data_IF_647667878368
#
_entry.id   IF_647667878368
#
_cell.length_a   1.000
_cell.length_b   1.000
_cell.length_c   1.000
_cell.angle_alpha   90.00
_cell.angle_beta   90.00
_cell.angle_gamma   90.00
#
_symmetry.space_group_name_H-M   'P 1'
#
loop_
_entity.id
_entity.type
_entity.pdbx_description
1 polymer ?
#
# COMPACT_ATOMS: atom_id res chain seq x y z
N UNK A 1 13.17 -0.85 -24.99
CA UNK A 1 13.36 0.23 -24.24
C UNK A 1 12.54 -0.42 -22.59
N UNK A 2 13.32 -0.16 -21.69
CA UNK A 2 13.19 -0.33 -20.54
C UNK A 2 13.32 0.64 -19.54
N UNK A 3 12.06 0.64 -19.06
CA UNK A 3 11.74 1.92 -17.69
C UNK A 3 12.67 1.34 -16.86
N UNK A 4 14.00 1.81 -16.17
CA UNK A 4 14.55 1.52 -14.71
C UNK A 4 13.53 2.37 -14.01
N UNK A 5 14.17 1.37 -12.94
CA UNK A 5 13.40 1.59 -11.91
C UNK A 5 12.67 3.01 -11.33
N UNK A 6 13.44 3.92 -11.34
CA UNK A 6 14.09 5.03 -10.79
C UNK A 6 13.12 6.05 -11.75
N UNK A 7 13.15 6.04 -12.88
CA UNK A 7 12.47 6.28 -13.81
C UNK A 7 10.32 6.13 -13.72
N UNK A 8 10.51 4.78 -13.54
CA UNK A 8 9.09 4.20 -12.51
C UNK A 8 8.91 5.15 -11.06
N UNK A 9 9.45 5.67 -10.41
CA UNK A 9 9.45 5.86 -9.28
C UNK A 9 9.14 7.39 -9.40
N UNK A 10 9.76 8.07 -10.45
CA UNK A 10 9.65 9.44 -11.19
C UNK A 10 8.39 10.04 -11.85
N UNK A 11 7.73 8.39 -12.66
CA UNK A 11 6.27 8.55 -12.53
C UNK A 11 5.30 8.76 -11.70
N UNK A 12 5.50 7.42 -10.86
CA UNK A 12 4.93 7.72 -9.90
C UNK A 12 4.47 8.91 -9.14
N UNK A 13 5.37 10.36 -9.00
CA UNK A 13 5.39 11.23 -8.17
C UNK A 13 4.63 12.58 -8.82
N UNK A 14 4.08 12.19 -10.12
CA UNK A 14 3.06 13.10 -10.95
C UNK A 14 1.78 12.98 -10.98
N UNK A 15 1.05 11.75 -10.85
CA UNK A 15 -0.53 11.22 -11.30
C UNK A 15 -1.16 10.84 -10.21
N UNK A 16 -0.42 10.62 -8.70
CA UNK A 16 -0.93 9.83 -8.11
C UNK A 16 -2.54 10.26 -7.02
N UNK A 17 -3.57 10.22 -7.46
CA UNK A 17 -4.90 10.15 -6.77
C UNK A 17 -5.08 9.21 -6.05
N UNK A 18 -5.36 9.31 -5.06
CA UNK A 18 -5.92 8.01 -3.76
C UNK A 18 -5.92 7.03 -4.25
N UNK A 19 -6.32 6.25 -5.30
CA UNK A 19 -6.61 5.19 -5.99
C UNK A 19 -5.19 4.20 -5.95
N UNK A 20 -4.00 5.01 -6.06
CA UNK A 20 -2.90 3.78 -6.18
C UNK A 20 -1.59 3.69 -4.72
N UNK A 21 -2.16 4.75 -4.37
CA UNK A 21 -1.14 5.13 -2.45
C UNK A 21 -1.28 3.48 -1.91
N UNK A 22 -2.43 3.07 -1.58
CA UNK A 22 -2.73 1.25 -1.30
C UNK A 22 -2.03 0.82 -1.91
N UNK A 23 -2.33 0.35 -3.34
CA UNK A 23 -1.06 -0.92 -3.91
C UNK A 23 0.10 -0.54 -3.81
N UNK A 24 0.86 0.89 -3.80
CA UNK A 24 2.10 1.11 -3.43
C UNK A 24 2.64 0.55 -1.91
N UNK A 25 1.96 1.05 -0.76
CA UNK A 25 2.14 0.77 0.35
C UNK A 25 2.43 -0.80 0.85
N UNK A 26 0.94 -1.51 -0.02
CA UNK A 26 1.62 -3.13 0.27
C UNK A 26 2.55 -3.73 -0.48
N UNK A 27 3.12 -2.79 -1.96
CA UNK A 27 4.14 -3.62 -2.23
C UNK A 27 5.57 -3.27 -1.76
N UNK A 28 5.51 -2.11 -0.68
CA UNK A 28 6.84 -1.42 0.14
C UNK A 28 6.47 -2.28 0.83
N UNK A 29 5.23 -3.34 2.19
CA UNK A 29 5.66 -3.66 3.07
C UNK A 29 6.20 -5.25 2.66
N UNK A 30 6.20 -5.65 1.27
CA UNK A 30 6.06 -6.70 0.94
C UNK A 30 4.72 -7.98 0.83
N UNK A 31 3.59 -7.40 0.36
CA UNK A 31 2.45 -7.76 0.20
C UNK A 31 2.13 -7.56 -1.16
N UNK A 32 2.04 -8.47 -2.07
CA UNK A 32 1.72 -8.29 -3.66
C UNK A 32 -0.03 -8.14 -3.47
N UNK A 33 -0.76 -7.06 -3.73
CA UNK A 33 -1.81 -6.26 -4.06
C UNK A 33 -2.53 -7.59 -5.25
N UNK A 34 -1.65 -8.04 -5.80
CA UNK A 34 -2.79 -8.75 -6.92
C UNK A 34 -3.54 -10.11 -5.79
N UNK A 35 -2.56 -10.13 -5.39
CA UNK A 35 -2.65 -11.52 -4.31
C UNK A 35 -3.37 -11.10 -3.20
N UNK A 36 -3.33 -9.93 -3.08
CA UNK A 36 -4.62 -9.66 -1.89
C UNK A 36 -5.97 -9.67 -2.30
N UNK A 37 -5.90 -8.95 -4.22
CA UNK A 37 -6.91 -8.83 -4.65
C UNK A 37 -7.85 -10.70 -5.04
N UNK A 38 -6.99 -11.21 -5.00
CA UNK A 38 -7.55 -12.79 -5.69
C UNK A 38 -8.19 -13.76 -4.51
N UNK A 39 -6.70 -13.36 -3.52
CA UNK A 39 -7.17 -14.52 -2.24
C UNK A 39 -8.03 -13.75 -1.27
N UNK A 40 -8.16 -12.39 -1.14
CA UNK A 40 -9.18 -11.94 0.21
C UNK A 40 -9.96 -10.72 -0.97
N UNK A 41 -10.61 -10.53 -1.42
CA UNK A 41 -11.20 -9.90 -3.00
C UNK A 41 -12.07 -8.30 -1.65
N UNK A 42 -12.79 -8.78 -0.73
CA UNK A 42 -13.57 -8.37 0.11
C UNK A 42 -12.31 -7.40 1.29
N UNK A 43 -11.37 -8.06 1.38
CA UNK A 43 -10.71 -7.14 2.40
C UNK A 43 -9.69 -6.29 1.48
N UNK A 44 -9.69 -6.33 0.40
CA UNK A 44 -8.97 -5.15 -0.52
C UNK A 44 -9.75 -4.18 -1.13
N UNK A 45 -10.75 -4.47 -1.55
CA UNK A 45 -12.14 -3.48 -1.66
C UNK A 45 -12.24 -2.74 -0.45
N UNK A 46 -12.07 -3.02 0.69
CA UNK A 46 -12.66 -2.71 1.89
C UNK A 46 -11.71 -1.56 2.45
N UNK A 47 -10.09 -1.97 2.25
CA UNK A 47 -8.87 -1.05 2.20
C UNK A 47 -9.06 -0.44 1.39
N UNK A 48 -9.49 -0.59 -0.02
CA UNK A 48 -9.45 0.61 -1.08
C UNK A 48 -10.46 1.77 -0.90
N UNK A 49 -11.26 1.42 -0.13
CA UNK A 49 -12.72 2.48 -0.23
C UNK A 49 -11.95 3.25 0.73
N UNK A 50 -11.65 2.88 2.53
CA UNK A 50 -10.68 3.25 3.38
C UNK A 50 -9.64 4.36 2.86
N UNK A 51 -9.08 3.64 2.00
CA UNK A 51 -7.62 4.79 1.47
C UNK A 51 -8.28 6.32 0.78
N UNK A 52 -9.46 5.50 -0.08
CA UNK A 52 -10.28 6.76 -0.88
C UNK A 52 -10.70 7.53 -0.28
N UNK A 53 -11.52 7.33 0.67
CA UNK A 53 -11.55 8.38 1.70
C UNK A 53 -10.76 9.03 2.51
N UNK A 54 -9.49 8.58 2.43
CA UNK A 54 -8.55 9.34 3.75
C UNK A 54 -7.75 10.88 3.23
N UNK A 55 -8.05 11.95 4.54
CA UNK A 55 -7.78 13.43 4.43
C UNK A 55 -6.45 13.35 4.52
N UNK A 56 -5.54 12.35 4.64
CA UNK A 56 -4.11 12.58 5.05
C UNK A 56 -3.34 12.02 4.06
N UNK A 57 -3.66 11.38 2.65
CA UNK A 57 -3.48 11.06 1.13
C UNK A 57 -2.15 11.42 0.54
N UNK A 58 -2.27 12.92 1.12
CA UNK A 58 -0.88 14.26 0.64
C UNK A 58 0.10 13.78 1.31
N UNK A 59 0.28 13.29 2.81
CA UNK A 59 0.97 12.78 3.50
C UNK A 59 1.50 11.40 3.52
N UNK A 60 0.51 10.97 3.09
CA UNK A 60 1.20 9.31 2.69
C UNK A 60 1.82 9.34 1.59
N UNK A 61 1.55 10.08 0.38
CA UNK A 61 1.84 9.93 -0.83
C UNK A 61 3.38 10.16 -0.59
N UNK A 62 3.96 11.18 0.00
CA UNK A 62 4.89 11.82 0.20
C UNK A 62 6.54 10.35 1.53
N UNK A 63 5.50 10.21 2.56
CA UNK A 63 6.06 9.51 3.49
C UNK A 63 6.79 7.95 2.49
N UNK A 64 5.47 7.56 1.43
CA UNK A 64 6.19 6.36 0.55
C UNK A 64 6.93 6.75 -0.39
N UNK A 65 6.99 8.09 -1.08
CA UNK A 65 7.96 8.82 -1.77
C UNK A 65 9.34 8.85 -1.34
N UNK A 66 9.36 8.66 -0.08
CA UNK A 66 10.62 9.01 1.11
C UNK A 66 11.15 7.27 0.89
N UNK A 67 10.50 6.52 0.89
CA UNK A 67 10.10 4.96 1.39
C UNK A 67 10.30 4.55 2.88
N UNK A 68 9.56 5.93 3.49
CA UNK A 68 9.05 5.58 4.73
C UNK A 68 7.59 4.74 4.46
N UNK A 69 7.57 3.69 4.69
CA UNK A 69 6.50 3.02 5.08
C UNK A 69 5.90 2.62 5.70
N UNK A 70 6.68 2.69 7.14
CA UNK A 70 6.19 2.44 8.28
C UNK A 70 5.16 3.71 8.67
N UNK A 71 5.85 4.86 8.59
CA UNK A 71 5.55 5.99 8.78
C UNK A 71 3.66 6.19 8.59
N UNK A 72 3.30 6.53 9.59
CA UNK A 72 1.88 6.62 9.91
C UNK A 72 0.74 5.42 9.83
N UNK A 73 1.57 3.95 9.80
CA UNK A 73 0.55 2.69 10.31
C UNK A 73 0.06 2.78 11.55
N UNK A 74 1.09 3.44 12.45
CA UNK A 74 0.17 3.02 14.21
C UNK A 74 -0.28 4.68 13.97
N UNK A 75 -0.06 5.72 12.99
CA UNK A 75 -0.81 7.20 13.20
C UNK A 75 -2.01 7.54 12.74
N UNK A 76 -1.77 7.89 11.11
CA UNK A 76 -2.84 8.58 10.26
C UNK A 76 -3.45 7.50 9.51
N UNK A 77 -2.78 6.28 9.21
CA UNK A 77 -3.22 5.54 8.67
C UNK A 77 -4.26 4.75 8.55
N UNK A 78 -5.59 4.73 8.13
CA UNK A 78 -6.81 4.33 8.78
C UNK A 78 -6.69 2.52 8.73
N UNK A 79 -5.87 2.39 7.32
CA UNK A 79 -5.72 0.54 7.10
C UNK A 79 -4.75 -0.09 7.43
N UNK A 80 -3.59 0.67 8.53
CA UNK A 80 -2.93 0.24 9.60
C UNK A 80 -2.99 -0.89 10.00
N UNK A 81 -4.02 -1.24 10.77
CA UNK A 81 -4.26 -2.46 11.79
C UNK A 81 -4.45 -3.40 10.80
N UNK A 82 -5.57 -3.15 10.04
CA UNK A 82 -5.96 -4.10 8.67
C UNK A 82 -4.57 -4.84 8.04
N UNK A 83 -3.53 -3.83 7.47
CA UNK A 83 -2.70 -4.15 6.79
C UNK A 83 -1.42 -5.21 8.04
N UNK A 84 -1.55 -4.56 8.70
CA UNK A 84 -0.78 -5.50 9.51
C UNK A 84 -1.35 -6.84 10.23
N UNK A 85 -2.41 -7.03 10.10
CA UNK A 85 -2.90 -8.63 9.93
C UNK A 85 -3.22 -9.15 9.13
N UNK A 86 -3.00 -8.51 7.80
CA UNK A 86 -2.75 -9.43 6.66
C UNK A 86 -1.17 -10.07 6.24
N UNK A 87 -0.04 -9.46 6.85
CA UNK A 87 1.60 -9.68 6.98
C UNK A 87 1.66 -10.40 7.83
N UNK A 88 0.65 -10.92 9.29
CA UNK A 88 1.07 -11.89 9.89
C UNK A 88 0.23 -12.64 9.14
N UNK A 89 -0.83 -12.83 8.86
CA UNK A 89 -1.14 -14.35 8.19
C UNK A 89 -0.74 -14.65 6.76
N UNK A 90 0.10 -13.50 6.17
CA UNK A 90 0.80 -13.91 5.22
C UNK A 90 2.11 -15.06 6.01
N UNK A 91 2.72 -14.58 6.41
CA UNK A 91 3.72 -15.20 6.94
C UNK A 91 3.60 -16.33 7.61
N UNK A 92 2.24 -17.00 8.38
CA UNK A 92 1.70 -17.75 8.97
C UNK A 92 1.00 -19.22 7.32
N UNK A 93 1.22 -18.97 6.25
CA UNK A 93 1.18 -19.17 5.49
C UNK A 93 2.46 -19.79 4.39
N UNK A 94 3.33 -18.82 4.68
CA UNK A 94 4.84 -19.13 4.12
C UNK A 94 5.35 -20.05 4.72
N UNK A 95 4.82 -19.73 6.08
CA UNK A 95 5.51 -21.20 6.94
C UNK A 95 4.88 -22.63 6.95
N UNK A 96 4.18 -22.58 6.31
CA UNK A 96 2.96 -24.28 5.87
C UNK A 96 3.14 -24.82 4.77
#
# INVERSE_FOLDING_TARGET
MGLNGDDLRRLYRNDFGPTHLLPQRLQLLGIDPEFVVHTQPTTYRDLARVCAACRTSRRCARDLARGDVQAGMDGYCLNGPTIDALTVQMEERTAS
#
